data_IF_822454188701
#
_entry.id   IF_822454188701
#
_cell.length_a   1.000
_cell.length_b   1.000
_cell.length_c   1.000
_cell.angle_alpha   90.00
_cell.angle_beta   90.00
_cell.angle_gamma   90.00
#
_symmetry.space_group_name_H-M   'P 1'
#
loop_
_entity.id
_entity.type
_entity.pdbx_description
1 polymer ?
#
# COMPACT_ATOMS: atom_id res chain seq x y z
N UNK A 1 -9.89 -21.02 -8.06
CA UNK A 1 -10.05 -20.06 -7.68
C UNK A 1 -8.84 -18.77 -7.95
N UNK A 2 -8.67 -18.08 -9.24
CA UNK A 2 -7.11 -18.14 -9.49
C UNK A 2 -7.02 -16.50 -8.63
N UNK A 3 -5.94 -16.94 -8.14
CA UNK A 3 -5.10 -15.59 -7.13
C UNK A 3 -4.52 -14.92 -8.41
N UNK A 4 -5.11 -13.62 -8.19
CA UNK A 4 -4.60 -12.68 -9.14
C UNK A 4 -3.59 -12.12 -8.62
N UNK A 5 -2.77 -12.17 -8.60
CA UNK A 5 -1.12 -11.58 -8.22
C UNK A 5 -1.16 -10.82 -9.65
N UNK A 6 -1.11 -9.45 -9.45
CA UNK A 6 -0.83 -9.02 -10.30
C UNK A 6 0.67 -9.13 -10.98
N UNK A 7 0.43 -9.64 -12.32
CA UNK A 7 1.68 -10.06 -13.43
C UNK A 7 1.33 -8.54 -14.61
N UNK A 8 2.32 -7.92 -14.26
CA UNK A 8 2.87 -6.40 -15.25
C UNK A 8 3.08 -6.89 -16.37
N UNK A 9 1.76 -7.21 -17.23
CA UNK A 9 1.95 -7.89 -18.46
C UNK A 9 1.98 -6.00 -19.37
N UNK A 10 2.54 -5.23 -19.20
CA UNK A 10 2.12 -3.98 -19.60
C UNK A 10 2.60 -3.75 -20.77
N UNK A 11 2.36 -4.58 -21.99
CA UNK A 11 3.09 -5.20 -23.20
C UNK A 11 1.96 -4.59 -24.05
N UNK A 12 0.60 -4.21 -24.07
CA UNK A 12 -0.24 -3.55 -24.95
C UNK A 12 -0.24 -2.41 -24.53
N UNK A 13 -0.58 -1.37 -25.63
CA UNK A 13 -0.61 0.13 -25.94
C UNK A 13 -2.29 0.27 -25.73
N UNK A 14 -2.65 1.27 -24.90
CA UNK A 14 -2.46 2.16 -23.68
C UNK A 14 -2.28 1.37 -22.09
N UNK A 15 -0.81 0.96 -22.06
CA UNK A 15 -0.84 0.29 -20.87
C UNK A 15 -0.43 1.04 -19.52
N UNK A 16 -1.32 1.54 -18.62
CA UNK A 16 -1.33 1.88 -17.10
C UNK A 16 -0.67 2.78 -16.55
N UNK A 17 -0.59 4.07 -17.38
CA UNK A 17 0.71 4.98 -17.34
C UNK A 17 0.03 6.24 -17.85
N UNK A 18 -0.46 7.21 -17.35
CA UNK A 18 -0.67 8.23 -17.81
C UNK A 18 -0.48 9.43 -16.43
N UNK A 19 0.89 9.97 -17.31
CA UNK A 19 1.20 11.10 -16.40
C UNK A 19 2.30 10.55 -15.33
N UNK A 20 1.66 10.18 -14.73
CA UNK A 20 2.94 10.22 -12.82
C UNK A 20 1.89 9.24 -12.38
N UNK A 21 1.42 8.53 -12.50
CA UNK A 21 0.70 7.20 -11.47
C UNK A 21 0.22 6.35 -11.90
N UNK A 22 0.02 4.93 -11.08
CA UNK A 22 -0.35 3.69 -11.04
C UNK A 22 -1.94 3.62 -11.39
N UNK A 23 -2.73 2.92 -12.06
CA UNK A 23 -3.94 2.62 -11.87
C UNK A 23 -4.72 1.16 -11.61
N UNK A 24 -4.68 1.02 -10.45
CA UNK A 24 -5.37 -0.52 -10.22
C UNK A 24 -6.70 -0.51 -9.77
N UNK A 25 -7.64 -0.22 -10.23
CA UNK A 25 -9.11 0.02 -9.26
C UNK A 25 -9.95 -0.89 -9.78
N UNK A 26 -10.90 -1.90 -8.43
CA UNK A 26 -11.57 -2.96 -8.53
C UNK A 26 -11.29 -4.24 -9.34
N UNK A 27 -9.61 -4.65 -9.30
CA UNK A 27 -9.29 -6.04 -10.37
C UNK A 27 -9.31 -6.62 -9.37
N UNK A 28 -9.59 -6.55 -8.22
CA UNK A 28 -9.64 -8.17 -7.15
C UNK A 28 -8.21 -8.26 -6.76
N UNK A 29 -7.35 -7.07 -6.78
CA UNK A 29 -5.91 -7.87 -6.89
C UNK A 29 -5.67 -7.77 -5.02
N UNK A 30 -4.99 -8.71 -5.07
CA UNK A 30 -4.34 -9.50 -3.29
C UNK A 30 -3.60 -9.18 -2.71
N UNK A 31 -2.82 -9.51 -3.99
CA UNK A 31 -1.12 -8.78 -3.25
C UNK A 31 0.01 -8.41 -4.51
N UNK A 32 0.84 -7.64 -4.48
CA UNK A 32 1.08 -6.94 -5.20
C UNK A 32 3.09 -7.76 -5.11
N UNK A 33 3.54 -7.99 -6.61
CA UNK A 33 4.65 -8.13 -6.34
C UNK A 33 5.44 -6.99 -5.58
N UNK A 34 6.68 -7.75 -4.75
CA UNK A 34 7.90 -6.87 -4.19
C UNK A 34 8.70 -6.24 -5.10
N UNK A 35 8.90 -6.37 -6.45
CA UNK A 35 9.95 -5.32 -7.32
C UNK A 35 8.69 -4.83 -8.25
N UNK A 36 7.65 -4.78 -7.92
CA UNK A 36 6.18 -4.02 -9.00
C UNK A 36 6.75 -2.65 -9.10
N UNK A 37 7.63 -1.86 -8.42
CA UNK A 37 7.57 -0.31 -8.16
C UNK A 37 9.47 -0.23 -8.40
N UNK A 38 9.83 -1.23 -9.19
CA UNK A 38 11.83 -1.34 -8.48
C UNK A 38 11.98 -0.16 -9.87
N UNK A 39 11.29 -0.10 -10.68
CA UNK A 39 12.11 0.27 -12.16
C UNK A 39 10.91 1.95 -12.51
N UNK A 40 10.12 2.32 -11.73
CA UNK A 40 9.56 3.50 -11.99
C UNK A 40 9.88 4.57 -11.15
N UNK A 41 11.13 5.33 -11.88
CA UNK A 41 11.75 6.36 -10.89
C UNK A 41 10.74 7.81 -10.93
N UNK A 42 9.90 7.60 -11.80
CA UNK A 42 9.01 9.23 -12.15
C UNK A 42 7.62 8.96 -11.12
N UNK A 43 7.55 7.43 -10.97
CA UNK A 43 6.38 7.33 -9.91
C UNK A 43 6.04 8.51 -9.09
N UNK A 44 4.78 8.62 -9.10
CA UNK A 44 4.48 9.91 -7.81
C UNK A 44 3.07 9.74 -7.16
N UNK A 45 2.22 8.96 -7.98
CA UNK A 45 0.58 8.36 -7.25
C UNK A 45 0.51 7.55 -7.44
N UNK A 46 -0.34 6.77 -6.64
CA UNK A 46 -0.65 4.91 -6.90
C UNK A 46 -2.08 5.28 -6.21
N UNK A 47 -2.86 4.72 -7.07
CA UNK A 47 -4.06 4.22 -6.89
C UNK A 47 -4.78 3.20 -6.92
N UNK A 48 -4.84 2.82 -6.65
CA UNK A 48 -4.95 0.67 -5.83
C UNK A 48 -6.75 0.44 -5.29
N UNK A 49 -7.07 1.84 -5.09
CA UNK A 49 -8.77 2.16 -4.47
C UNK A 49 -9.36 0.86 -5.06
N UNK A 50 -10.12 -0.28 -3.99
CA UNK A 50 -11.55 -0.75 -4.34
C UNK A 50 -11.03 -2.27 -4.61
N UNK A 51 -9.35 -2.36 -4.48
CA UNK A 51 -9.16 -4.24 -4.30
C UNK A 51 -9.34 -4.93 -3.05
N UNK A 52 -8.10 -5.77 -3.20
CA UNK A 52 -8.80 -6.75 -1.98
C UNK A 52 -7.16 -7.12 -1.62
N UNK A 53 -6.37 -5.24 -0.92
CA UNK A 53 -5.15 -6.07 -1.06
C UNK A 53 -5.21 -6.13 1.02
N UNK A 54 -4.98 -6.80 1.26
CA UNK A 54 -4.62 -7.08 2.47
C UNK A 54 -3.53 -6.91 3.40
N UNK A 55 -2.51 -6.82 2.83
CA UNK A 55 -1.56 -6.76 3.28
C UNK A 55 -0.61 -5.49 2.41
N UNK A 56 0.33 -4.77 3.55
CA UNK A 56 1.13 -4.08 2.49
C UNK A 56 2.76 -4.34 3.15
N UNK A 57 3.13 -5.04 2.49
CA UNK A 57 4.76 -5.44 2.26
C UNK A 57 5.20 -4.37 2.27
N UNK A 58 6.59 -4.51 3.62
CA UNK A 58 7.98 -3.24 3.46
C UNK A 58 8.68 -3.34 2.23
N UNK A 59 9.19 -4.68 1.66
CA UNK A 59 9.56 -4.66 0.07
C UNK A 59 9.19 -4.15 -1.08
N UNK A 60 8.11 -3.95 -1.25
CA UNK A 60 7.20 -3.38 -1.87
C UNK A 60 7.05 -1.87 -1.95
N UNK A 61 6.42 -1.73 -0.47
CA UNK A 61 6.11 0.11 -0.74
C UNK A 61 7.44 0.70 0.59
N UNK A 62 8.07 0.37 0.40
CA UNK A 62 9.17 0.93 1.65
C UNK A 62 10.00 2.29 0.41
N UNK A 63 10.30 1.51 -0.84
CA UNK A 63 11.55 2.31 -1.49
C UNK A 63 10.22 2.94 -2.02
N UNK A 64 9.19 3.40 -3.12
CA UNK A 64 8.26 4.35 -3.58
C UNK A 64 7.81 5.45 -2.88
N UNK A 65 7.55 4.63 -1.45
CA UNK A 65 7.24 5.65 -0.21
C UNK A 65 7.96 6.93 0.23
N UNK A 66 9.52 6.49 -0.19
CA UNK A 66 10.13 7.83 -0.59
C UNK A 66 10.28 8.97 -1.51
N UNK A 67 9.83 8.32 -2.61
CA UNK A 67 9.68 9.37 -3.66
C UNK A 67 8.27 9.90 -4.36
N UNK A 68 6.99 9.15 -3.94
CA UNK A 68 5.81 9.37 -4.17
C UNK A 68 5.34 10.38 -3.53
N UNK A 69 4.51 10.96 -3.78
CA UNK A 69 3.04 12.36 -3.58
C UNK A 69 1.86 11.91 -2.20
N UNK A 70 1.81 10.86 -3.13
CA UNK A 70 -0.11 10.32 -3.14
C UNK A 70 0.29 8.63 -3.41
N UNK A 71 -0.92 7.72 -2.25
CA UNK A 71 -1.27 6.30 -2.28
C UNK A 71 -2.29 6.92 -2.01
N UNK A 72 -3.26 6.43 -2.37
CA UNK A 72 -4.80 5.56 -2.58
C UNK A 72 -5.20 4.48 -2.25
N UNK A 73 -5.68 3.98 -1.25
CA UNK A 73 -5.45 1.72 -1.06
C UNK A 73 -7.41 1.94 -0.19
N UNK A 74 -8.14 3.47 -0.39
CA UNK A 74 -9.70 3.01 0.49
C UNK A 74 -10.05 1.86 -0.54
N UNK A 75 -11.09 1.65 0.28
CA UNK A 75 -11.85 0.18 0.12
C UNK A 75 -10.72 -1.01 -0.34
N UNK A 76 -9.88 -1.25 0.68
CA UNK A 76 -9.20 -2.66 0.96
C UNK A 76 -9.28 -3.32 1.82
N UNK A 77 -9.02 -4.54 2.36
CA UNK A 77 -9.08 -4.77 3.26
C UNK A 77 -8.23 -5.22 4.50
N UNK A 78 -7.47 -4.18 4.61
CA UNK A 78 -6.25 -3.83 5.39
C UNK A 78 -6.07 -4.11 6.08
N UNK A 79 -5.01 -5.15 6.69
CA UNK A 79 -4.62 -5.83 8.14
C UNK A 79 -3.81 -5.07 8.74
N UNK A 80 -3.83 -4.29 9.58
CA UNK A 80 -2.84 -3.31 10.60
C UNK A 80 -2.45 -4.12 11.28
N UNK A 81 -1.75 -5.32 11.43
CA UNK A 81 -1.10 -6.45 11.97
C UNK A 81 1.06 -5.74 12.50
N UNK A 82 1.35 -7.03 13.20
CA UNK A 82 2.68 -6.83 12.98
C UNK A 82 3.29 -6.83 12.02
N UNK A 83 2.68 -7.16 10.64
CA UNK A 83 3.90 -6.91 9.64
C UNK A 83 3.70 -5.57 8.75
N UNK A 84 2.58 -4.75 9.27
CA UNK A 84 2.71 -3.50 9.08
C UNK A 84 3.38 -2.51 9.77
N UNK A 85 4.11 -2.98 11.01
CA UNK A 85 5.02 -2.36 11.75
C UNK A 85 6.15 -1.01 11.49
N UNK A 86 6.07 -1.59 10.44
CA UNK A 86 7.50 -0.70 9.56
C UNK A 86 6.96 0.61 9.07
N UNK A 87 5.16 0.51 8.84
CA UNK A 87 5.25 2.06 7.92
C UNK A 87 4.56 3.25 8.66
N UNK A 88 5.02 3.21 10.45
CA UNK A 88 5.00 4.30 11.36
C UNK A 88 6.16 4.50 11.62
N UNK A 89 6.92 3.51 11.37
CA UNK A 89 8.90 3.77 11.66
C UNK A 89 9.13 4.37 10.30
N UNK A 90 8.46 4.50 9.03
CA UNK A 90 9.36 5.85 8.02
C UNK A 90 9.03 6.42 7.99
N UNK A 91 10.11 7.94 7.70
CA UNK A 91 9.63 9.18 7.41
C UNK A 91 9.45 9.43 5.88
N UNK A 92 8.12 9.32 6.39
CA UNK A 92 7.07 9.94 5.22
C UNK A 92 7.55 11.15 4.54
N UNK A 93 7.61 11.91 3.80
CA UNK A 93 7.04 12.73 2.52
C UNK A 93 5.96 13.57 3.24
N UNK A 94 6.09 14.99 3.60
CA UNK A 94 5.17 15.68 3.66
C UNK A 94 3.74 15.83 2.90
N UNK A 95 4.33 15.61 1.55
CA UNK A 95 3.01 15.40 0.58
C UNK A 95 2.28 13.38 0.90
N UNK A 96 2.80 12.90 0.95
CA UNK A 96 2.57 11.02 1.18
C UNK A 96 2.03 11.19 2.42
N UNK A 97 2.10 12.00 4.05
CA UNK A 97 1.64 11.98 5.09
C UNK A 97 0.43 12.62 5.12
N UNK A 98 -0.07 13.41 4.12
CA UNK A 98 -1.65 13.78 3.38
C UNK A 98 -2.11 13.05 2.93
N UNK A 99 -1.58 12.42 1.97
CA UNK A 99 -2.53 11.69 0.80
C UNK A 99 -2.27 10.45 0.64
N UNK A 100 -1.58 9.65 1.72
CA UNK A 100 -1.91 8.36 1.72
C UNK A 100 -3.09 8.23 2.83
N UNK A 101 -4.05 7.58 1.76
CA UNK A 101 -5.57 7.62 1.81
C UNK A 101 -5.80 5.83 2.57
N UNK A 102 -6.53 5.45 3.18
CA UNK A 102 -6.59 3.82 3.47
C UNK A 102 -6.96 3.90 5.03
N UNK A 103 -7.99 3.02 5.09
CA UNK A 103 -7.97 2.73 6.37
C UNK A 103 -7.70 0.92 6.72
N UNK A 104 -7.62 1.19 8.03
CA UNK A 104 -7.52 -0.82 8.53
C UNK A 104 -8.90 -1.23 8.98
N UNK A 105 -8.89 -2.21 7.91
CA UNK A 105 -10.19 -3.34 8.43
C UNK A 105 -9.76 -4.42 9.88
N UNK A 106 -8.98 -4.62 9.51
CA UNK A 106 -8.43 -5.69 11.01
C UNK A 106 -7.26 -5.07 11.51
N UNK A 107 -6.29 -5.51 12.47
CA UNK A 107 -7.21 -5.72 13.77
C UNK A 107 -8.83 -4.74 14.48
N UNK A 108 -9.65 -5.44 15.08
CA UNK A 108 -10.71 -4.68 15.77
C UNK A 108 -10.42 -3.21 16.06
N UNK A 109 -9.70 -3.27 16.91
CA UNK A 109 -9.04 -2.42 17.71
C UNK A 109 -8.74 -1.12 16.80
N UNK A 110 -7.79 -1.46 15.74
CA UNK A 110 -7.51 -0.55 14.80
C UNK A 110 -8.51 -0.47 13.32
N UNK A 111 -9.85 -0.75 13.67
CA UNK A 111 -10.88 -0.57 12.18
C UNK A 111 -11.13 0.31 12.50
N UNK A 112 -11.18 0.87 10.53
CA UNK A 112 -11.55 2.24 10.42
C UNK A 112 -10.27 3.28 11.07
N UNK A 113 -9.29 3.26 11.56
CA UNK A 113 -8.22 3.76 11.82
C UNK A 113 -7.16 4.32 10.58
N UNK A 114 -7.11 5.32 9.81
CA UNK A 114 -6.27 5.46 8.64
C UNK A 114 -4.73 5.27 9.09
N UNK A 115 -4.01 5.13 7.45
CA UNK A 115 -3.14 4.67 7.68
C UNK A 115 -2.18 5.13 7.96
N UNK A 116 -2.23 6.90 7.57
CA UNK A 116 -1.64 7.59 8.11
C UNK A 116 -1.35 8.43 9.67
N UNK A 117 -2.16 8.00 10.06
CA UNK A 117 -2.21 8.30 12.06
C UNK A 117 -2.29 7.19 12.45
N UNK A 118 -1.33 6.33 12.05
CA UNK A 118 -1.21 4.78 12.81
C UNK A 118 0.63 5.15 13.65
N UNK A 119 0.56 4.96 14.43
CA UNK A 119 1.85 4.89 15.52
C UNK A 119 2.51 3.87 15.83
N UNK A 120 3.64 3.71 16.34
CA UNK A 120 4.50 2.88 17.10
C UNK A 120 3.77 1.73 18.03
N UNK A 121 3.04 2.45 19.19
CA UNK A 121 2.34 2.10 20.17
C UNK A 121 1.76 0.95 19.32
N UNK A 122 0.69 1.44 18.16
CA UNK A 122 -0.52 0.28 18.17
C UNK A 122 -0.14 -1.41 17.67
N UNK A 123 1.43 -1.23 17.52
CA UNK A 123 2.09 -2.45 17.31
C UNK A 123 2.80 -2.65 18.60
N UNK A 124 2.86 -2.47 19.65
CA UNK A 124 3.78 -2.77 21.01
C UNK A 124 3.58 -3.89 21.16
N UNK A 125 2.47 -4.75 20.85
CA UNK A 125 2.52 -6.67 21.15
C UNK A 125 3.38 -7.09 20.44
N UNK A 126 3.30 -6.69 19.09
CA UNK A 126 4.37 -7.63 18.12
C UNK A 126 5.61 -8.55 18.80
N UNK A 127 6.35 -7.28 19.30
CA UNK A 127 7.35 -8.02 19.93
C UNK A 127 7.71 -9.36 21.51
N UNK A 128 5.94 -9.40 21.88
CA UNK A 128 5.78 -10.15 22.50
C UNK A 128 5.28 -11.97 22.50
N UNK A 129 5.74 -11.75 21.22
CA UNK A 129 5.74 -13.43 20.38
C UNK A 129 6.96 -14.27 20.30
N UNK A 130 7.91 -14.51 20.57
CA UNK A 130 8.56 -15.62 21.18
C UNK A 130 8.70 -16.76 20.57
#
# INVERSE_FOLDING_TARGET
MALSTLELNCTEDPPCVWGFGMIYRNQRIESLPEDLFKDMPSLQDIWLTGNLISQLTENTFKGPFTIIRSCTLDNNPIKCNCDLRWLPSMDLSRALKRNLLGECEEPKNLHGTLLSELNQNDFQHCDQTA
#
